data_IF_139216230683
#
_entry.id   IF_139216230683
#
_cell.length_a   1.000
_cell.length_b   1.000
_cell.length_c   1.000
_cell.angle_alpha   90.00
_cell.angle_beta   90.00
_cell.angle_gamma   90.00
#
_symmetry.space_group_name_H-M   'P 1'
#
loop_
_entity.id
_entity.type
_entity.pdbx_description
1 polymer ?
#
# COMPACT_ATOMS: atom_id res chain seq x y z
N UNK A 1 -65.61 -14.18 -46.82
CA UNK A 1 -65.90 -14.36 -45.84
C UNK A 1 -64.51 -14.55 -45.25
N UNK A 2 -64.03 -13.53 -43.93
CA UNK A 2 -63.01 -13.36 -43.67
C UNK A 2 -62.50 -13.84 -42.27
N UNK A 3 -61.93 -14.96 -42.24
CA UNK A 3 -61.95 -15.08 -40.25
C UNK A 3 -60.33 -14.64 -39.71
N UNK A 4 -60.87 -13.87 -38.42
CA UNK A 4 -59.29 -13.25 -37.64
C UNK A 4 -58.68 -14.37 -37.58
N UNK A 5 -57.47 -13.68 -38.31
CA UNK A 5 -56.37 -14.44 -37.60
C UNK A 5 -55.79 -13.96 -36.30
N UNK A 6 -55.74 -15.47 -35.67
CA UNK A 6 -55.64 -15.29 -33.82
C UNK A 6 -54.12 -14.61 -33.82
N UNK A 7 -53.39 -13.65 -33.87
CA UNK A 7 -52.24 -13.22 -33.35
C UNK A 7 -52.08 -13.83 -31.99
N UNK A 8 -51.27 -15.07 -31.99
CA UNK A 8 -50.83 -16.28 -30.87
C UNK A 8 -49.61 -14.89 -30.22
N UNK A 9 -49.67 -14.48 -29.20
CA UNK A 9 -48.88 -13.59 -28.17
C UNK A 9 -48.31 -14.01 -27.48
N UNK A 10 -47.93 -15.09 -27.72
CA UNK A 10 -47.12 -16.19 -26.83
C UNK A 10 -45.44 -16.08 -27.40
N UNK A 11 -45.09 -14.54 -28.10
CA UNK A 11 -43.65 -14.11 -27.91
C UNK A 11 -43.15 -14.04 -26.19
N UNK A 12 -42.45 -14.89 -25.25
CA UNK A 12 -41.21 -14.51 -24.32
C UNK A 12 -42.24 -13.86 -22.89
N UNK A 13 -43.10 -14.24 -21.78
CA UNK A 13 -43.00 -13.98 -20.91
C UNK A 13 -41.26 -13.74 -20.45
N UNK A 14 -40.95 -12.55 -20.43
CA UNK A 14 -39.77 -12.32 -20.00
C UNK A 14 -39.83 -12.02 -18.40
N UNK A 15 -39.70 -13.35 -17.46
CA UNK A 15 -39.61 -13.50 -16.44
C UNK A 15 -39.19 -12.15 -15.50
N UNK A 16 -40.46 -11.73 -15.43
CA UNK A 16 -39.54 -10.02 -14.54
C UNK A 16 -39.26 -10.33 -13.62
N UNK A 17 -38.06 -9.95 -13.07
CA UNK A 17 -36.99 -10.41 -11.54
C UNK A 17 -38.03 -10.12 -10.52
N UNK A 18 -38.06 -10.71 -9.59
CA UNK A 18 -38.87 -10.39 -8.78
C UNK A 18 -37.85 -9.42 -7.91
N UNK A 19 -38.76 -8.45 -6.95
CA UNK A 19 -38.27 -6.91 -6.08
C UNK A 19 -37.00 -7.47 -5.22
N UNK A 20 -37.06 -8.84 -4.75
CA UNK A 20 -36.02 -9.11 -4.27
C UNK A 20 -34.60 -9.15 -4.70
N UNK A 21 -34.82 -9.97 -5.92
CA UNK A 21 -33.47 -10.11 -6.67
C UNK A 21 -33.04 -8.79 -7.60
N UNK A 22 -34.16 -8.02 -7.31
CA UNK A 22 -33.76 -5.95 -7.89
C UNK A 22 -32.90 -5.53 -6.56
N UNK A 23 -33.95 -5.46 -5.46
CA UNK A 23 -32.95 -5.01 -4.35
C UNK A 23 -31.46 -5.71 -4.36
N UNK A 24 -31.59 -7.23 -4.42
CA UNK A 24 -29.87 -7.67 -4.45
C UNK A 24 -28.74 -7.56 -5.24
N UNK A 25 -29.22 -6.96 -6.37
CA UNK A 25 -28.21 -6.64 -6.74
C UNK A 25 -28.50 -5.45 -6.93
N UNK A 26 -29.13 -4.40 -6.63
CA UNK A 26 -29.13 -3.09 -5.90
C UNK A 26 -27.43 -3.07 -5.10
N UNK A 27 -28.05 -3.77 -4.54
CA UNK A 27 -27.23 -4.25 -2.61
C UNK A 27 -25.59 -4.28 -3.15
N UNK A 28 -25.15 -5.46 -4.65
CA UNK A 28 -23.81 -5.78 -4.90
C UNK A 28 -23.47 -4.63 -5.84
N UNK A 29 -23.89 -3.73 -6.55
CA UNK A 29 -23.98 -2.82 -7.25
C UNK A 29 -22.90 -1.71 -6.31
N UNK A 30 -24.01 -1.74 -4.90
CA UNK A 30 -23.49 -0.53 -4.17
C UNK A 30 -22.22 -0.96 -3.09
N UNK A 31 -22.26 -2.30 -2.84
CA UNK A 31 -20.89 -2.70 -2.35
C UNK A 31 -19.60 -2.91 -3.20
N UNK A 32 -19.83 -3.14 -4.64
CA UNK A 32 -18.89 -2.79 -5.60
C UNK A 32 -17.98 -1.53 -5.59
N UNK A 33 -19.42 -0.64 -5.64
CA UNK A 33 -19.21 1.26 -5.66
C UNK A 33 -18.43 1.28 -4.21
N UNK A 34 -18.26 0.90 -3.66
CA UNK A 34 -17.87 1.27 -2.33
C UNK A 34 -16.74 0.73 -1.92
N UNK A 35 -16.33 -0.63 -2.68
CA UNK A 35 -15.17 -1.16 -2.95
C UNK A 35 -14.27 -0.45 -3.67
N UNK A 36 -14.61 -0.08 -4.93
CA UNK A 36 -13.90 0.87 -5.73
C UNK A 36 -13.46 1.99 -5.01
N UNK A 37 -14.02 2.90 -4.36
CA UNK A 37 -14.24 4.10 -3.53
C UNK A 37 -12.98 3.47 -2.89
N UNK A 38 -13.18 2.47 -2.05
CA UNK A 38 -12.14 2.52 -1.14
C UNK A 38 -10.67 2.03 -1.63
N UNK A 39 -10.51 1.24 -2.75
CA UNK A 39 -9.63 1.04 -3.61
C UNK A 39 -8.81 2.55 -3.90
N UNK A 40 -9.53 3.20 -4.82
CA UNK A 40 -8.96 4.77 -4.82
C UNK A 40 -8.44 5.58 -3.62
N UNK A 41 -9.19 5.65 -2.61
CA UNK A 41 -8.92 6.38 -1.07
C UNK A 41 -7.34 5.57 -0.37
N UNK A 42 -7.41 4.01 -0.98
CA UNK A 42 -6.12 3.25 -0.61
C UNK A 42 -5.09 3.99 -1.46
N UNK A 43 -5.18 4.09 -2.82
CA UNK A 43 -4.04 4.65 -3.69
C UNK A 43 -3.70 5.91 -3.56
N UNK A 44 -4.96 6.86 -3.55
CA UNK A 44 -4.62 7.79 -2.80
C UNK A 44 -3.87 8.65 -1.55
N UNK A 45 -4.34 7.82 -0.64
CA UNK A 45 -3.03 7.43 0.83
C UNK A 45 -1.75 6.97 0.29
N UNK A 46 -1.92 5.93 -0.24
CA UNK A 46 -0.04 5.58 -0.85
C UNK A 46 0.46 6.54 -1.58
N UNK A 47 0.14 7.11 -2.83
CA UNK A 47 0.73 8.42 -3.41
C UNK A 47 1.15 9.47 -2.51
N UNK A 48 0.11 9.71 -1.64
CA UNK A 48 0.25 11.18 -0.72
C UNK A 48 1.32 10.71 0.81
N UNK A 49 2.12 9.20 1.00
CA UNK A 49 2.65 8.90 1.80
C UNK A 49 4.03 9.03 1.25
N UNK A 50 4.07 8.07 -0.72
CA UNK A 50 5.31 8.36 -0.99
C UNK A 50 6.09 9.83 -0.91
N UNK A 51 4.95 10.85 -1.10
CA UNK A 51 5.69 12.42 -1.11
C UNK A 51 5.81 12.99 0.29
N UNK A 52 5.74 12.36 1.36
CA UNK A 52 5.36 12.88 2.41
C UNK A 52 7.46 12.47 2.57
N UNK A 53 8.24 13.47 3.04
CA UNK A 53 9.42 12.99 3.63
C UNK A 53 9.61 12.50 4.68
N UNK A 54 10.88 11.17 4.63
CA UNK A 54 10.91 10.38 5.35
C UNK A 54 11.19 10.87 6.52
N UNK A 55 11.21 10.47 8.08
CA UNK A 55 11.39 10.93 9.06
C UNK A 55 13.28 11.28 9.17
N UNK A 56 13.70 11.79 9.54
CA UNK A 56 14.89 12.31 9.43
C UNK A 56 15.96 11.01 10.64
N UNK A 57 15.16 10.13 11.62
CA UNK A 57 15.72 8.94 12.55
C UNK A 57 15.49 8.05 11.41
N UNK A 58 14.74 7.61 10.67
CA UNK A 58 14.72 6.36 10.32
C UNK A 58 16.06 6.87 8.93
N UNK A 59 15.88 8.03 8.30
CA UNK A 59 16.99 8.50 7.34
C UNK A 59 18.30 7.87 7.51
N UNK A 60 18.70 8.46 9.49
CA UNK A 60 20.02 8.57 10.01
C UNK A 60 20.17 6.93 9.78
N UNK A 61 19.42 6.11 10.84
CA UNK A 61 19.54 4.92 11.22
C UNK A 61 19.84 3.89 9.33
N UNK A 62 18.89 3.85 8.16
CA UNK A 62 19.39 3.45 6.60
C UNK A 62 20.86 4.36 6.49
N UNK A 63 21.10 4.97 6.49
CA UNK A 63 22.96 5.82 6.02
C UNK A 63 23.71 4.79 7.13
N UNK A 64 23.34 4.78 8.46
CA UNK A 64 24.49 3.84 9.59
C UNK A 64 24.62 2.60 8.86
N UNK A 65 23.30 1.91 8.67
CA UNK A 65 23.47 0.34 8.25
C UNK A 65 24.04 0.22 6.92
N UNK A 66 23.57 1.21 5.72
CA UNK A 66 23.74 0.87 4.15
C UNK A 66 25.41 1.15 4.39
N UNK A 67 25.67 2.29 4.89
CA UNK A 67 27.10 2.88 5.10
C UNK A 67 28.32 2.55 5.74
N UNK A 68 27.39 1.63 6.98
CA UNK A 68 28.47 0.86 7.62
C UNK A 68 30.12 -0.08 6.76
N UNK A 69 31.13 -0.09 7.16
CA UNK A 69 32.00 -0.32 6.58
C UNK A 69 32.33 -2.19 6.41
N UNK A 70 31.74 -2.65 7.03
CA UNK A 70 31.50 -4.22 6.98
C UNK A 70 29.80 -4.36 6.32
N UNK A 71 28.62 -3.14 5.97
CA UNK A 71 27.42 -3.58 5.27
C UNK A 71 27.61 -4.74 4.16
N UNK A 72 26.54 -5.35 3.62
CA UNK A 72 26.88 -6.11 2.56
C UNK A 72 27.15 -5.52 1.36
N UNK A 73 27.32 -5.43 0.41
CA UNK A 73 27.76 -5.84 -0.68
C UNK A 73 26.74 -4.49 -1.36
N UNK A 74 25.73 -5.38 -1.71
CA UNK A 74 24.60 -5.07 -2.02
C UNK A 74 23.54 -3.95 -1.29
N UNK A 75 24.29 -3.70 0.09
CA UNK A 75 23.27 -2.39 1.14
C UNK A 75 24.42 -1.23 0.58
N UNK A 76 25.45 -1.18 0.23
CA UNK A 76 26.53 -0.35 -0.51
C UNK A 76 26.38 -0.02 -1.55
N UNK A 77 25.88 -0.67 -2.19
CA UNK A 77 25.60 -0.23 -3.84
C UNK A 77 24.23 0.32 -3.67
N UNK A 78 23.29 0.34 -3.33
CA UNK A 78 21.86 0.82 -2.85
C UNK A 78 22.62 2.09 -2.06
N UNK A 79 23.13 2.26 -1.29
CA UNK A 79 23.64 3.28 -0.45
C UNK A 79 24.54 4.46 -1.77
N UNK A 80 25.30 3.80 -2.59
CA UNK A 80 26.08 4.60 -3.49
C UNK A 80 24.60 4.73 -4.37
N UNK A 81 23.83 4.34 -5.17
CA UNK A 81 23.03 4.85 -5.86
C UNK A 81 21.99 6.14 -4.99
N UNK A 82 22.37 6.42 -3.92
CA UNK A 82 21.53 6.77 -3.53
C UNK A 82 22.36 8.52 -3.19
N UNK A 83 23.63 8.27 -2.68
CA UNK A 83 24.55 9.29 -3.14
C UNK A 83 24.65 9.94 -3.96
N UNK A 84 24.29 9.11 -5.31
CA UNK A 84 24.27 9.88 -6.84
C UNK A 84 22.89 10.37 -6.93
N UNK A 85 21.98 10.26 -6.34
CA UNK A 85 20.63 10.68 -6.73
C UNK A 85 19.59 10.11 -7.61
N UNK A 86 20.39 8.94 -8.20
CA UNK A 86 19.58 8.03 -9.11
C UNK A 86 18.73 7.20 -7.90
N UNK A 87 18.21 6.72 -6.70
CA UNK A 87 17.41 6.14 -5.70
C UNK A 87 17.37 7.27 -4.75
N UNK A 88 16.16 7.58 -3.54
CA UNK A 88 16.35 7.53 -2.33
C UNK A 88 15.84 7.25 -1.37
N UNK A 89 16.14 7.22 -0.04
CA UNK A 89 15.85 7.21 1.03
C UNK A 89 14.00 6.52 1.02
N UNK A 90 13.47 7.96 0.76
CA UNK A 90 12.22 7.48 0.80
C UNK A 90 11.22 6.31 -0.13
N UNK A 91 11.73 6.68 -1.26
CA UNK A 91 11.78 5.88 -2.45
C UNK A 91 12.28 4.51 -2.03
N UNK A 92 13.34 3.87 -1.41
CA UNK A 92 13.54 2.87 -0.65
C UNK A 92 12.34 2.12 0.33
N UNK A 93 12.09 2.94 0.78
CA UNK A 93 11.58 2.86 2.14
C UNK A 93 10.26 2.43 1.90
N UNK A 94 9.43 3.36 0.65
CA UNK A 94 8.06 2.97 -0.03
C UNK A 94 7.46 1.57 -0.49
N UNK A 95 9.29 1.36 -1.45
CA UNK A 95 8.62 0.43 -2.01
C UNK A 95 10.29 -0.69 -2.52
N UNK A 96 10.55 -0.92 -1.55
CA UNK A 96 11.96 -2.05 -0.84
C UNK A 96 11.80 -2.99 -2.20
N UNK A 97 11.24 -3.50 -2.36
CA UNK A 97 10.92 -4.79 -3.40
C UNK A 97 11.72 -4.47 -4.79
N UNK A 98 11.56 -2.99 -5.42
CA UNK A 98 11.90 -2.98 -6.58
C UNK A 98 13.52 -2.82 -6.56
N UNK A 99 14.47 -2.80 -5.10
CA UNK A 99 15.70 -3.40 -5.14
C UNK A 99 15.84 -4.82 -4.66
N UNK A 100 15.22 -5.71 -5.15
CA UNK A 100 15.13 -6.96 -4.69
C UNK A 100 15.45 -7.19 -3.14
N UNK A 101 15.28 -8.89 -3.04
CA UNK A 101 15.74 -9.18 -1.52
C UNK A 101 16.73 -8.07 -0.52
N UNK A 102 17.70 -7.76 -1.21
CA UNK A 102 18.66 -7.06 -0.41
C UNK A 102 17.89 -5.43 -0.15
N UNK A 103 17.18 -4.53 -0.71
CA UNK A 103 15.97 -3.55 -0.69
C UNK A 103 15.36 -4.14 1.00
N UNK A 104 14.21 -4.84 0.61
CA UNK A 104 13.77 -5.54 1.92
C UNK A 104 14.24 -5.30 2.51
N UNK A 105 15.77 -6.64 2.95
CA UNK A 105 16.51 -7.18 4.15
C UNK A 105 17.01 -5.70 4.72
N UNK A 106 17.03 -4.43 3.93
CA UNK A 106 17.96 -3.47 4.57
C UNK A 106 16.55 -2.49 5.49
N UNK A 107 15.40 -2.22 4.79
CA UNK A 107 13.95 -1.92 5.22
C UNK A 107 13.92 -2.40 6.77
N UNK A 108 13.71 -4.08 6.76
CA UNK A 108 13.99 -4.84 8.02
C UNK A 108 14.78 -4.71 9.02
N UNK A 109 16.27 -4.38 8.76
CA UNK A 109 16.81 -4.68 9.29
C UNK A 109 17.02 -2.89 10.11
N UNK A 110 16.34 -1.79 9.67
CA UNK A 110 16.32 -0.56 9.75
C UNK A 110 15.17 -0.43 10.76
N UNK A 111 14.63 -1.33 10.61
CA UNK A 111 12.83 -0.95 11.67
C UNK A 111 13.23 -1.84 12.91
N UNK A 112 13.97 -2.66 12.62
CA UNK A 112 14.72 -3.79 13.82
C UNK A 112 15.31 -2.57 15.25
N UNK A 113 16.30 -1.81 14.24
CA UNK A 113 17.06 -1.17 15.18
C UNK A 113 16.34 0.44 15.94
N UNK A 114 15.18 0.67 14.66
CA UNK A 114 14.68 1.49 15.08
C UNK A 114 13.46 1.20 16.55
N UNK A 115 13.08 -0.02 16.12
CA UNK A 115 12.14 -0.50 17.51
C UNK A 115 13.12 -0.63 18.90
N UNK A 116 14.37 -1.19 18.31
CA UNK A 116 15.11 -1.47 20.14
C UNK A 116 15.60 0.08 20.29
N UNK A 117 15.21 1.11 19.87
CA UNK A 117 15.86 2.55 19.82
C UNK A 117 14.94 3.04 21.23
N UNK A 118 13.47 2.73 19.75
CA UNK A 118 12.50 3.74 20.71
C UNK A 118 12.56 2.52 22.27
N UNK A 119 11.79 1.32 22.72
CA UNK A 119 12.04 0.84 24.02
C UNK A 119 12.91 0.75 25.03
N UNK A 120 14.12 1.68 24.56
CA UNK A 120 15.18 1.92 25.70
C UNK A 120 15.05 3.21 25.91
N UNK A 121 13.59 4.39 27.05
CA UNK A 121 14.56 5.12 27.59
C UNK A 121 15.84 5.23 28.64
N UNK A 122 16.90 6.34 27.91
CA UNK A 122 17.96 5.98 28.70
C UNK A 122 17.91 5.87 30.34
N UNK A 123 18.57 5.21 30.97
CA UNK A 123 18.84 5.31 32.40
C UNK A 123 19.41 6.52 32.82
N UNK A 124 19.15 7.57 33.10
CA UNK A 124 20.13 8.60 33.08
C UNK A 124 19.56 9.71 33.93
N UNK A 125 18.69 10.52 34.92
CA UNK A 125 18.11 11.28 34.97
C UNK A 125 17.68 11.31 36.17
N UNK A 126 19.22 11.43 37.22
CA UNK A 126 19.01 11.37 38.51
C UNK A 126 19.17 13.05 38.72
N UNK A 127 18.07 13.28 39.31
CA UNK A 127 18.15 14.95 39.86
C UNK A 127 18.46 14.79 40.86
N UNK A 128 20.24 15.35 41.05
CA UNK A 128 20.31 16.09 42.24
C UNK A 128 20.08 17.30 42.34
N UNK A 129 19.13 17.89 43.48
CA UNK A 129 19.10 18.85 43.67
C UNK A 129 18.96 18.88 45.33
#
# INVERSE_FOLDING_TARGET
MSGPSSYDASEGAAEQPSLAALETRAAEEALRTALDRVREDLAAMDERERDEPLDAGVVTVLERIAGAPDAPLEYRSIHGRIGRGSLTWSGLWHDPEQEGPAGRQLVLDAVRVLATEVVMPAPGGATER
#
